data_IF_492085206230
#
_entry.id   IF_492085206230
#
_cell.length_a   1.000
_cell.length_b   1.000
_cell.length_c   1.000
_cell.angle_alpha   90.00
_cell.angle_beta   90.00
_cell.angle_gamma   90.00
#
_symmetry.space_group_name_H-M   'P 1'
#
loop_
_entity.id
_entity.type
_entity.pdbx_description
1 polymer ?
#
# COMPACT_ATOMS: atom_id res chain seq x y z
N UNK A 1 5.04 -13.18 -58.23
CA UNK A 1 6.78 -13.36 -58.02
C UNK A 1 7.20 -13.84 -56.25
N UNK A 2 8.12 -14.66 -55.96
CA UNK A 2 8.79 -15.20 -54.85
C UNK A 2 8.27 -14.62 -53.68
N UNK A 3 7.62 -14.91 -52.84
CA UNK A 3 7.75 -14.94 -50.85
C UNK A 3 8.43 -15.88 -51.07
N UNK A 4 9.64 -16.28 -51.13
CA UNK A 4 10.21 -17.14 -50.27
C UNK A 4 11.67 -16.50 -50.17
N UNK A 5 12.10 -16.19 -49.25
CA UNK A 5 13.93 -16.09 -49.07
C UNK A 5 14.55 -15.15 -48.24
N UNK A 6 13.93 -15.20 -46.63
CA UNK A 6 14.70 -14.67 -45.70
C UNK A 6 14.55 -15.19 -44.72
N UNK A 7 15.00 -16.67 -44.72
CA UNK A 7 15.14 -17.23 -43.39
C UNK A 7 16.46 -18.24 -43.68
N UNK A 8 18.19 -17.63 -43.12
CA UNK A 8 19.10 -18.45 -42.59
C UNK A 8 19.75 -17.00 -42.35
N UNK A 9 20.60 -17.43 -40.97
CA UNK A 9 21.88 -16.98 -40.47
C UNK A 9 21.47 -15.81 -39.87
N UNK A 10 21.32 -15.80 -38.58
CA UNK A 10 21.62 -15.46 -37.27
C UNK A 10 21.43 -16.49 -35.84
N UNK A 11 22.53 -17.61 -36.25
CA UNK A 11 22.67 -18.07 -35.04
C UNK A 11 24.32 -17.47 -34.77
N UNK A 12 23.97 -16.60 -33.00
CA UNK A 12 25.21 -15.89 -32.19
C UNK A 12 24.23 -15.17 -31.05
N UNK A 13 25.24 -16.26 -30.43
CA UNK A 13 25.29 -15.88 -28.61
C UNK A 13 23.75 -15.90 -27.79
N UNK A 14 23.43 -16.70 -27.36
CA UNK A 14 22.87 -16.56 -26.14
C UNK A 14 23.94 -16.68 -25.23
N UNK A 15 24.20 -15.11 -24.86
CA UNK A 15 24.80 -14.76 -23.52
C UNK A 15 23.71 -15.21 -22.79
N UNK A 16 23.85 -16.00 -22.23
CA UNK A 16 23.62 -16.12 -20.38
C UNK A 16 23.71 -15.21 -19.29
N UNK A 17 23.04 -13.75 -19.77
CA UNK A 17 23.08 -13.19 -18.78
C UNK A 17 22.51 -13.74 -17.40
N UNK A 18 23.49 -14.32 -16.77
CA UNK A 18 23.62 -14.61 -15.49
C UNK A 18 22.49 -13.78 -14.89
N UNK A 19 21.21 -13.64 -14.63
CA UNK A 19 20.41 -12.58 -13.24
C UNK A 19 21.17 -13.46 -12.16
N UNK A 20 22.38 -12.51 -11.36
CA UNK A 20 22.65 -12.77 -10.05
C UNK A 20 21.32 -12.55 -9.36
N UNK A 21 21.00 -13.63 -8.45
CA UNK A 21 19.86 -13.24 -7.64
C UNK A 21 20.10 -12.10 -6.63
N UNK A 22 19.72 -10.78 -6.67
CA UNK A 22 20.13 -10.34 -5.77
C UNK A 22 20.05 -10.68 -4.59
N UNK A 23 21.03 -10.81 -3.58
CA UNK A 23 21.55 -11.30 -2.50
C UNK A 23 20.23 -11.81 -1.95
N UNK A 24 20.10 -13.17 -1.95
CA UNK A 24 18.97 -13.88 -0.91
C UNK A 24 19.68 -13.44 0.53
N UNK A 25 19.48 -12.72 1.35
CA UNK A 25 19.94 -13.01 2.53
C UNK A 25 20.19 -14.15 2.92
N UNK A 26 21.28 -14.43 2.94
CA UNK A 26 21.20 -15.96 3.68
C UNK A 26 20.76 -16.08 4.93
N UNK A 27 19.84 -16.91 4.67
CA UNK A 27 18.74 -17.64 5.91
C UNK A 27 18.63 -16.86 6.90
N UNK A 28 17.97 -15.74 7.03
CA UNK A 28 17.40 -14.83 8.18
C UNK A 28 16.56 -15.17 8.72
N UNK A 29 16.89 -15.59 9.92
CA UNK A 29 15.53 -16.15 10.71
C UNK A 29 14.38 -15.10 11.25
N UNK A 30 13.23 -15.20 11.16
CA UNK A 30 12.17 -13.90 11.44
C UNK A 30 12.68 -13.57 12.56
N UNK A 31 12.27 -12.18 12.74
CA UNK A 31 13.18 -11.20 14.07
C UNK A 31 12.14 -11.67 15.59
N UNK A 32 13.48 -12.21 16.48
CA UNK A 32 12.84 -12.20 17.77
C UNK A 32 12.75 -11.29 18.49
N UNK A 33 11.68 -10.52 18.87
CA UNK A 33 11.81 -9.73 20.08
C UNK A 33 9.98 -9.02 19.81
N UNK A 34 9.72 -8.37 20.46
CA UNK A 34 8.32 -7.39 20.81
C UNK A 34 8.42 -6.86 19.69
N UNK A 35 7.00 -6.68 18.55
CA UNK A 35 7.30 -6.58 17.51
C UNK A 35 5.61 -5.90 17.01
N UNK A 36 5.45 -5.36 16.04
CA UNK A 36 3.96 -5.46 15.30
C UNK A 36 3.98 -6.01 14.17
N UNK A 37 3.38 -7.50 13.82
CA UNK A 37 2.93 -7.99 12.79
C UNK A 37 1.42 -8.22 11.85
N UNK A 38 1.32 -7.70 10.57
CA UNK A 38 0.60 -7.01 10.50
C UNK A 38 0.86 -7.63 8.77
N UNK A 39 -0.33 -7.69 8.13
CA UNK A 39 -0.45 -7.61 5.91
C UNK A 39 -0.77 -5.94 5.82
N UNK A 40 -0.24 -5.98 4.25
CA UNK A 40 -0.45 -4.89 3.77
C UNK A 40 -1.48 -5.60 2.80
N UNK A 41 -2.37 -4.93 2.49
CA UNK A 41 -2.73 -4.74 1.31
C UNK A 41 -3.31 -3.67 0.24
N UNK A 42 -3.77 -4.16 -0.85
CA UNK A 42 -3.50 -2.71 -1.76
C UNK A 42 -4.63 -2.87 -2.94
N UNK A 43 -5.52 -1.73 -3.67
CA UNK A 43 -6.00 -2.01 -4.88
C UNK A 43 -7.10 -2.22 -4.95
N UNK A 44 -7.65 -3.26 -3.84
CA UNK A 44 -8.83 -3.61 -4.37
C UNK A 44 -9.61 -3.86 -5.22
N UNK A 45 -10.36 -2.40 -5.69
CA UNK A 45 -11.17 -2.39 -6.68
C UNK A 45 -12.50 -3.08 -7.12
N UNK A 46 -12.99 -3.29 -5.38
CA UNK A 46 -14.62 -3.94 -5.91
C UNK A 46 -15.14 -3.13 -6.75
N UNK A 47 -15.28 -4.31 -7.48
CA UNK A 47 -16.83 -3.52 -9.30
C UNK A 47 -17.92 -3.89 -9.02
N UNK A 48 -18.93 -3.19 -9.45
CA UNK A 48 -20.01 -3.77 -9.31
C UNK A 48 -20.38 -3.58 -11.02
N UNK A 49 -21.10 -4.64 -11.59
CA UNK A 49 -21.28 -4.63 -12.72
C UNK A 49 -22.37 -3.86 -13.43
N UNK A 50 -21.32 -2.96 -14.56
CA UNK A 50 -22.09 -2.06 -15.57
C UNK A 50 -23.45 -2.06 -15.75
N UNK A 51 -23.95 -3.31 -16.25
CA UNK A 51 -25.23 -3.47 -16.82
C UNK A 51 -26.33 -3.84 -15.42
N UNK A 52 -25.93 -3.96 -14.07
CA UNK A 52 -26.54 -4.26 -13.52
C UNK A 52 -25.90 -3.93 -11.84
N UNK A 53 -26.18 -2.45 -12.03
CA UNK A 53 -25.23 -1.38 -11.14
C UNK A 53 -25.35 -1.61 -10.00
N UNK A 54 -26.45 -3.03 -8.95
CA UNK A 54 -27.12 -3.25 -7.72
C UNK A 54 -26.25 -4.42 -7.68
N UNK A 55 -26.00 -5.23 -8.64
CA UNK A 55 -24.70 -6.56 -8.51
C UNK A 55 -23.53 -6.43 -8.36
N UNK A 56 -22.48 -7.01 -7.86
CA UNK A 56 -21.09 -7.36 -7.88
C UNK A 56 -20.73 -8.01 -9.27
N UNK A 57 -19.40 -7.83 -10.09
CA UNK A 57 -19.11 -7.94 -11.17
C UNK A 57 -18.58 -9.11 -10.40
N UNK A 58 -18.61 -10.51 -11.45
CA UNK A 58 -18.39 -11.97 -10.86
C UNK A 58 -17.14 -11.99 -10.46
N UNK A 59 -16.30 -11.45 -11.44
CA UNK A 59 -14.79 -11.41 -11.55
C UNK A 59 -14.14 -10.85 -10.22
N UNK A 60 -14.38 -9.64 -10.39
CA UNK A 60 -13.96 -8.85 -9.02
C UNK A 60 -14.82 -9.62 -7.95
N UNK A 61 -15.40 -9.77 -7.42
CA UNK A 61 -15.82 -10.64 -6.36
C UNK A 61 -15.22 -11.85 -6.06
N UNK A 62 -15.19 -12.78 -6.93
CA UNK A 62 -14.53 -13.73 -6.90
C UNK A 62 -13.06 -13.56 -6.25
N UNK A 63 -12.45 -12.59 -6.58
CA UNK A 63 -11.08 -12.35 -6.67
C UNK A 63 -11.00 -12.08 -4.99
N UNK A 64 -11.63 -10.61 -4.46
CA UNK A 64 -11.35 -10.27 -3.50
C UNK A 64 -11.87 -11.32 -2.06
N UNK A 65 -13.40 -12.15 -2.82
CA UNK A 65 -13.88 -12.74 -1.46
C UNK A 65 -12.22 -14.43 -1.28
N UNK A 66 -11.97 -15.12 -2.51
CA UNK A 66 -10.73 -15.43 -2.06
C UNK A 66 -9.64 -14.84 -1.49
N UNK A 67 -9.24 -13.49 -2.00
CA UNK A 67 -7.97 -12.90 -1.13
C UNK A 67 -8.64 -12.85 0.57
N UNK A 68 -9.62 -12.37 0.81
CA UNK A 68 -10.21 -12.70 2.35
C UNK A 68 -9.88 -14.16 2.88
N UNK A 69 -10.00 -14.98 2.36
CA UNK A 69 -9.56 -16.22 2.63
C UNK A 69 -8.25 -16.68 3.06
N UNK A 70 -7.76 -15.94 1.83
CA UNK A 70 -6.47 -16.29 1.97
C UNK A 70 -5.67 -15.34 3.39
N UNK A 71 -6.29 -14.22 3.91
CA UNK A 71 -5.83 -13.74 5.04
C UNK A 71 -6.13 -13.99 6.31
N UNK A 72 -7.72 -14.83 5.93
CA UNK A 72 -7.47 -15.43 6.98
C UNK A 72 -6.89 -17.22 7.73
N UNK A 73 -6.77 -17.58 6.38
CA UNK A 73 -6.10 -18.33 6.76
C UNK A 73 -4.47 -18.46 6.80
N UNK A 74 -3.81 -17.22 6.26
CA UNK A 74 -2.42 -17.11 6.59
C UNK A 74 -1.70 -17.65 7.94
N UNK A 75 -2.39 -16.70 9.17
CA UNK A 75 -1.72 -17.10 10.49
C UNK A 75 -2.08 -18.23 10.99
N UNK A 76 -0.48 -18.78 12.15
CA UNK A 76 -0.16 -20.27 12.58
C UNK A 76 0.06 -21.16 11.03
N UNK A 77 0.30 -20.55 9.83
CA UNK A 77 0.97 -21.57 8.54
C UNK A 77 2.57 -21.19 9.07
N UNK A 78 2.97 -22.71 8.08
CA UNK A 78 4.51 -22.56 7.93
C UNK A 78 4.99 -21.47 6.76
N UNK A 79 6.09 -20.72 6.96
CA UNK A 79 6.80 -19.98 5.75
C UNK A 79 7.91 -20.72 5.84
N UNK A 80 8.06 -21.04 4.03
CA UNK A 80 9.31 -21.85 3.44
C UNK A 80 10.66 -21.24 3.51
N UNK A 81 11.50 -21.99 4.17
CA UNK A 81 12.88 -21.59 4.22
C UNK A 81 13.68 -20.29 3.12
N UNK A 82 12.96 -20.62 1.69
CA UNK A 82 13.77 -19.71 0.47
C UNK A 82 12.76 -18.65 0.75
N UNK A 83 11.78 -18.30 1.36
CA UNK A 83 10.97 -16.93 1.85
C UNK A 83 11.21 -16.78 2.98
N UNK A 84 12.46 -17.18 3.72
CA UNK A 84 12.47 -16.34 5.51
C UNK A 84 12.13 -17.16 6.26
N UNK A 85 11.33 -18.34 6.12
CA UNK A 85 11.50 -19.78 7.51
C UNK A 85 10.31 -18.98 8.32
N UNK A 86 10.20 -20.00 9.08
CA UNK A 86 9.59 -19.72 10.48
C UNK A 86 7.70 -19.95 10.06
N UNK A 87 7.02 -19.30 11.42
CA UNK A 87 5.71 -19.27 10.94
C UNK A 87 5.06 -17.48 10.92
N UNK A 88 3.62 -17.51 10.45
CA UNK A 88 3.30 -16.52 10.11
C UNK A 88 2.36 -16.40 11.78
N UNK A 89 3.33 -15.30 12.76
CA UNK A 89 2.95 -15.34 13.92
C UNK A 89 1.46 -14.19 13.91
N UNK A 90 0.72 -14.07 14.96
CA UNK A 90 0.06 -13.10 15.40
C UNK A 90 -0.16 -12.34 14.83
N UNK A 91 -1.27 -12.01 14.32
CA UNK A 91 -1.20 -10.59 12.97
C UNK A 91 -2.00 -9.50 14.06
N UNK A 92 -1.30 -8.34 14.24
CA UNK A 92 -2.46 -7.21 14.85
C UNK A 92 -3.55 -6.81 14.09
N UNK A 93 -3.38 -6.77 12.58
CA UNK A 93 -4.47 -6.61 11.81
C UNK A 93 -3.94 -6.07 9.91
N UNK A 94 -4.68 -5.70 9.37
CA UNK A 94 -4.49 -5.65 8.06
C UNK A 94 -4.37 -4.01 7.58
N UNK A 95 -3.47 -3.88 7.05
CA UNK A 95 -3.27 -2.21 6.43
C UNK A 95 -4.00 -2.22 4.95
N UNK A 96 -4.81 -1.52 4.12
CA UNK A 96 -5.12 -1.41 3.27
C UNK A 96 -4.46 -0.25 2.31
N UNK A 97 -4.23 0.18 1.66
CA UNK A 97 -2.86 1.18 1.20
C UNK A 97 -3.60 2.24 0.02
N UNK A 98 -5.37 1.96 0.10
CA UNK A 98 -5.99 2.84 -0.76
C UNK A 98 -6.52 1.86 -2.20
N UNK A 99 -7.35 2.33 -3.17
CA UNK A 99 -8.37 1.98 -4.10
C UNK A 99 -9.03 0.76 -3.40
N UNK A 100 -9.77 0.95 -2.38
CA UNK A 100 -11.03 -0.08 -1.88
C UNK A 100 -12.11 -0.57 -3.39
N UNK A 101 -12.92 0.85 -3.39
CA UNK A 101 -13.49 0.22 -4.81
C UNK A 101 -13.07 0.85 -6.34
N UNK A 102 -13.68 0.59 -7.41
CA UNK A 102 -13.10 0.96 -8.34
C UNK A 102 -13.89 2.39 -9.04
N UNK A 103 -15.28 2.58 -8.65
CA UNK A 103 -16.39 3.76 -9.24
C UNK A 103 -16.03 5.24 -8.40
N UNK A 104 -15.81 5.17 -7.59
CA UNK A 104 -15.83 6.20 -6.69
C UNK A 104 -15.23 7.65 -6.71
N UNK A 105 -14.39 8.07 -8.30
CA UNK A 105 -14.29 8.70 -8.69
C UNK A 105 -15.12 9.38 -9.87
N UNK A 106 -15.85 8.18 -9.77
CA UNK A 106 -17.09 8.45 -11.73
C UNK A 106 -17.78 9.35 -10.99
N UNK A 107 -18.90 9.99 -12.35
CA UNK A 107 -19.73 10.96 -11.98
C UNK A 107 -21.29 10.39 -12.59
N UNK A 108 -22.29 10.60 -12.08
CA UNK A 108 -23.12 10.21 -13.14
C UNK A 108 -24.33 8.86 -11.89
N UNK A 109 -25.44 9.33 -12.69
CA UNK A 109 -26.26 8.29 -11.83
C UNK A 109 -25.89 6.55 -11.54
N UNK A 110 -25.93 6.04 -12.96
CA UNK A 110 -25.23 4.86 -12.75
C UNK A 110 -24.22 4.19 -11.92
N UNK A 111 -23.01 5.42 -11.98
CA UNK A 111 -21.71 4.71 -11.04
C UNK A 111 -22.24 5.28 -9.56
N UNK A 112 -23.08 6.35 -9.36
CA UNK A 112 -23.73 6.46 -7.79
C UNK A 112 -24.26 5.20 -7.46
N UNK A 113 -24.62 4.43 -8.32
CA UNK A 113 -25.33 3.01 -8.08
C UNK A 113 -24.56 1.90 -7.78
N UNK A 114 -23.53 2.16 -8.71
CA UNK A 114 -22.33 0.86 -8.75
C UNK A 114 -21.30 1.23 -7.21
N UNK A 115 -21.29 2.61 -7.20
CA UNK A 115 -20.10 2.99 -5.66
C UNK A 115 -21.28 2.57 -4.32
N UNK A 116 -22.45 2.12 -4.41
CA UNK A 116 -23.30 1.90 -3.37
C UNK A 116 -22.99 0.34 -3.12
N UNK A 117 -23.06 -0.38 -3.91
CA UNK A 117 -23.21 -1.58 -4.09
C UNK A 117 -20.94 -2.12 -3.95
N UNK A 118 -20.88 -1.86 -4.58
CA UNK A 118 -18.92 -1.36 -3.96
C UNK A 118 -18.44 -1.48 -2.81
N UNK A 119 -19.31 -0.21 -2.07
CA UNK A 119 -18.91 0.02 -1.22
C UNK A 119 -19.57 -0.83 0.16
N UNK A 120 -20.49 -1.40 -0.25
CA UNK A 120 -21.43 -1.95 0.60
C UNK A 120 -20.46 -3.72 0.82
N UNK A 121 -20.13 -4.20 -0.69
CA UNK A 121 -19.67 -5.12 -0.69
C UNK A 121 -18.03 -5.19 -0.17
N UNK A 122 -17.22 -4.51 -0.11
CA UNK A 122 -16.09 -3.83 0.34
C UNK A 122 -15.93 -4.01 2.16
N UNK A 123 -17.25 -3.46 2.52
CA UNK A 123 -17.50 -3.37 3.98
C UNK A 123 -18.19 -4.41 4.52
N UNK A 124 -18.78 -5.23 3.97
CA UNK A 124 -19.10 -6.57 4.73
C UNK A 124 -18.18 -7.85 4.44
N UNK A 125 -17.38 -7.69 3.64
CA UNK A 125 -16.28 -8.26 4.13
C UNK A 125 -15.05 -8.11 4.13
N UNK A 126 -14.37 -6.78 3.97
CA UNK A 126 -13.18 -6.43 5.39
C UNK A 126 -13.93 -6.21 6.58
N UNK A 127 -14.88 -5.93 7.29
CA UNK A 127 -15.33 -4.85 8.26
C UNK A 127 -14.82 -4.21 8.58
N UNK A 128 -14.39 -3.75 9.95
CA UNK A 128 -13.43 -2.75 10.41
C UNK A 128 -13.08 -3.29 11.98
N UNK A 129 -13.21 -3.79 13.05
CA UNK A 129 -12.59 -3.97 13.83
C UNK A 129 -12.01 -5.25 14.19
N UNK A 130 -12.22 -6.56 13.67
CA UNK A 130 -11.87 -7.81 13.19
C UNK A 130 -13.66 -8.50 13.63
N UNK A 131 -13.90 -9.58 13.11
CA UNK A 131 -15.09 -10.72 12.94
C UNK A 131 -16.33 -9.39 12.50
N UNK A 132 -16.27 -8.61 12.20
CA UNK A 132 -17.42 -7.59 12.59
C UNK A 132 -17.65 -7.32 10.68
N UNK A 133 -16.92 -7.90 10.03
CA UNK A 133 -16.94 -8.66 8.32
C UNK A 133 -16.57 -10.10 7.82
N UNK A 134 -16.20 -10.70 6.92
CA UNK A 134 -15.57 -11.60 6.35
C UNK A 134 -14.18 -11.72 7.15
N UNK A 135 -13.21 -10.88 7.19
CA UNK A 135 -11.89 -10.71 8.28
C UNK A 135 -11.77 -10.68 8.90
N UNK A 136 -10.96 -11.69 9.75
CA UNK A 136 -11.24 -11.73 11.16
C UNK A 136 -10.60 -10.83 12.02
N UNK A 137 -9.70 -10.02 11.21
CA UNK A 137 -8.85 -8.85 11.73
C UNK A 137 -9.02 -7.21 11.35
N UNK A 138 -9.04 -6.84 12.25
CA UNK A 138 -8.94 -5.20 12.54
C UNK A 138 -8.18 -4.93 11.03
N UNK A 139 -9.05 -3.90 9.94
CA UNK A 139 -8.61 -3.40 9.05
C UNK A 139 -8.62 -1.98 9.28
N UNK A 140 -7.16 -1.33 8.50
CA UNK A 140 -6.97 0.13 9.06
C UNK A 140 -6.69 0.66 7.21
N UNK A 141 -7.30 0.95 6.38
CA UNK A 141 -7.36 1.54 5.77
C UNK A 141 -7.52 2.90 5.44
N UNK A 142 -6.68 3.49 4.05
CA UNK A 142 -6.83 4.93 3.80
C UNK A 142 -7.64 5.16 2.40
N UNK A 143 -8.11 5.82 1.67
CA UNK A 143 -8.20 6.12 0.34
C UNK A 143 -7.58 6.12 -0.45
N UNK A 144 -7.59 5.57 -1.74
CA UNK A 144 -6.95 6.11 -2.79
C UNK A 144 -7.71 6.95 -4.19
N UNK A 145 -7.07 6.93 -5.04
CA UNK A 145 -8.00 8.41 -5.92
C UNK A 145 -9.46 7.35 -6.16
N UNK A 146 -9.57 6.32 -6.59
CA UNK A 146 -10.48 5.53 -7.35
C UNK A 146 -11.84 5.91 -6.02
N UNK A 147 -11.58 6.01 -4.51
CA UNK A 147 -12.17 6.36 -3.66
C UNK A 147 -12.94 7.58 -3.89
N UNK A 148 -11.80 8.17 -3.93
CA UNK A 148 -12.47 10.07 -3.95
C UNK A 148 -11.40 10.79 -3.91
N UNK A 149 -10.54 10.82 -5.20
CA UNK A 149 -9.58 12.05 -5.41
C UNK A 149 -9.26 13.35 -4.50
N UNK A 150 -10.91 14.20 -4.63
CA UNK A 150 -10.63 15.52 -4.14
C UNK A 150 -11.55 15.40 -2.94
N UNK A 151 -11.24 14.24 -2.10
CA UNK A 151 -11.65 13.68 -0.58
C UNK A 151 -13.26 14.37 -0.44
N UNK A 152 -13.95 13.82 -1.20
CA UNK A 152 -15.59 13.82 -1.64
C UNK A 152 -16.46 13.37 -2.03
N UNK A 153 -17.41 12.36 -1.77
CA UNK A 153 -18.03 11.16 -1.97
C UNK A 153 -18.82 10.34 -1.35
N UNK A 154 -19.44 9.36 -1.68
CA UNK A 154 -19.78 8.31 -0.63
C UNK A 154 -18.85 7.61 -0.07
N UNK A 155 -17.85 7.15 -0.69
CA UNK A 155 -16.79 6.47 -0.21
C UNK A 155 -15.86 7.26 1.04
N UNK A 156 -15.77 8.53 1.01
CA UNK A 156 -14.95 9.37 1.40
C UNK A 156 -15.89 9.75 2.78
N UNK A 157 -17.51 9.81 2.59
CA UNK A 157 -18.61 10.02 4.09
C UNK A 157 -18.34 8.90 4.72
N UNK A 158 -18.33 7.60 3.99
CA UNK A 158 -18.34 6.03 4.42
C UNK A 158 -17.08 5.78 5.49
N UNK A 159 -15.98 6.59 4.57
CA UNK A 159 -14.73 6.52 5.67
C UNK A 159 -14.47 7.33 6.94
N UNK A 160 -15.60 8.59 6.40
CA UNK A 160 -15.49 9.18 8.33
C UNK A 160 -15.90 8.76 9.23
N UNK A 161 -16.90 8.18 8.58
CA UNK A 161 -18.28 7.36 9.28
C UNK A 161 -17.37 6.03 10.25
N UNK A 162 -17.02 4.94 9.53
CA UNK A 162 -16.17 4.26 9.41
C UNK A 162 -14.95 4.80 10.95
N UNK A 163 -14.30 5.53 10.24
CA UNK A 163 -12.98 6.41 11.33
C UNK A 163 -13.41 6.79 12.80
N UNK A 164 -14.99 7.30 12.79
CA UNK A 164 -15.39 7.60 14.15
C UNK A 164 -15.75 6.71 14.74
N UNK A 165 -15.78 5.46 14.28
CA UNK A 165 -16.55 3.87 15.23
C UNK A 165 -15.30 3.05 15.20
N UNK A 166 -13.68 3.12 14.98
CA UNK A 166 -12.48 2.54 15.63
C UNK A 166 -12.50 2.78 16.46
N UNK A 167 -12.02 1.45 17.60
CA UNK A 167 -11.12 1.75 18.86
C UNK A 167 -9.73 2.09 18.73
N UNK A 168 -9.51 2.55 19.74
CA UNK A 168 -8.03 2.40 20.01
C UNK A 168 -7.34 3.46 19.02
N UNK A 169 -7.67 4.19 18.29
CA UNK A 169 -7.22 5.31 17.35
C UNK A 169 -7.58 6.94 17.82
N UNK A 170 -5.96 7.55 17.19
CA UNK A 170 -6.51 8.84 17.12
C UNK A 170 -7.30 9.69 15.84
N UNK A 171 -8.06 10.20 16.04
CA UNK A 171 -8.27 10.88 14.76
C UNK A 171 -8.21 12.28 14.22
N UNK A 172 -8.34 12.36 13.38
CA UNK A 172 -7.95 14.15 12.73
C UNK A 172 -9.44 14.70 12.86
N UNK A 173 -9.53 16.35 12.73
CA UNK A 173 -10.97 16.66 13.39
C UNK A 173 -11.71 16.35 11.52
N UNK A 174 -11.03 16.75 10.74
CA UNK A 174 -11.66 16.06 9.14
C UNK A 174 -12.14 14.72 8.96
N UNK A 175 -11.85 13.97 10.31
CA UNK A 175 -12.32 12.46 10.51
C UNK A 175 -11.89 11.56 9.28
N UNK A 176 -10.56 11.92 8.80
CA UNK A 176 -9.71 11.17 6.93
C UNK A 176 -8.72 10.69 7.67
N UNK A 177 -7.64 11.22 8.26
CA UNK A 177 -6.74 10.82 9.05
C UNK A 177 -6.61 10.06 10.15
N UNK A 178 -5.98 9.18 10.85
CA UNK A 178 -5.70 8.71 12.33
C UNK A 178 -4.48 7.51 12.52
N UNK A 179 -4.41 7.80 13.93
CA UNK A 179 -2.79 6.89 14.05
C UNK A 179 -3.66 5.95 14.92
N UNK A 180 -2.82 4.89 15.05
CA UNK A 180 -2.77 3.84 16.17
C UNK A 180 -1.50 3.36 17.01
N UNK A 181 -1.85 2.36 18.00
CA UNK A 181 -0.45 2.01 18.16
C UNK A 181 -0.55 0.01 18.12
N UNK A 182 0.64 -0.02 17.69
CA UNK A 182 0.50 -1.79 17.96
C UNK A 182 1.74 -2.45 18.07
N UNK A 183 1.99 -2.82 19.56
CA UNK A 183 3.26 -3.27 20.28
C UNK A 183 4.18 -2.44 20.49
N UNK A 184 4.12 -1.82 20.49
CA UNK A 184 5.36 -0.28 20.42
C UNK A 184 5.93 0.33 19.06
N UNK A 185 5.10 0.02 18.41
CA UNK A 185 5.15 0.62 16.52
C UNK A 185 3.87 1.83 16.61
N UNK A 186 4.18 2.94 16.45
CA UNK A 186 3.54 3.67 16.03
C UNK A 186 2.96 3.80 14.77
N UNK A 187 1.38 3.95 13.94
CA UNK A 187 0.80 3.76 12.65
C UNK A 187 0.16 4.86 12.52
N UNK A 188 0.92 5.51 11.59
CA UNK A 188 -0.27 6.91 10.79
C UNK A 188 -0.58 6.49 9.48
N UNK A 189 -2.10 6.81 9.40
CA UNK A 189 -2.54 6.64 7.99
C UNK A 189 -2.61 7.97 7.68
N UNK A 190 -2.69 8.35 6.65
CA UNK A 190 -2.46 9.97 5.97
C UNK A 190 -3.21 10.26 4.70
N UNK A 191 -3.80 8.88 3.98
CA UNK A 191 -4.91 9.10 3.08
C UNK A 191 -3.88 9.27 1.56
N UNK A 192 -4.44 10.00 0.86
CA UNK A 192 -4.14 10.05 -0.30
C UNK A 192 -2.52 10.62 -0.89
N UNK A 193 -2.02 11.18 -0.11
CA UNK A 193 -0.78 12.03 -0.44
C UNK A 193 -0.52 13.19 0.61
N UNK A 194 0.76 13.04 1.35
CA UNK A 194 0.95 13.96 2.57
C UNK A 194 0.96 15.38 1.30
N UNK A 195 0.45 16.51 2.15
CA UNK A 195 0.58 17.95 2.03
C UNK A 195 -0.18 19.02 2.66
N UNK A 196 0.15 19.80 3.20
CA UNK A 196 -0.14 21.22 3.44
C UNK A 196 0.75 22.56 3.01
N UNK A 197 1.88 22.38 2.46
CA UNK A 197 2.66 23.55 2.01
C UNK A 197 2.12 24.46 1.14
N UNK A 198 1.95 26.02 1.49
CA UNK A 198 1.67 26.91 0.59
C UNK A 198 2.58 27.02 -0.09
N UNK A 199 3.56 26.46 -0.67
CA UNK A 199 4.52 26.94 -1.27
C UNK A 199 4.39 25.99 -2.68
N UNK A 200 3.37 25.75 -2.79
CA UNK A 200 3.18 24.32 -3.79
C UNK A 200 3.02 25.55 -5.32
N UNK A 201 4.00 24.98 -6.18
CA UNK A 201 4.06 25.43 -7.35
C UNK A 201 2.37 25.41 -8.74
N UNK A 202 1.60 24.34 -8.46
CA UNK A 202 0.48 24.46 -9.03
C UNK A 202 -0.60 23.52 -8.04
N UNK A 203 -2.00 23.88 -8.50
CA UNK A 203 -3.22 23.34 -8.10
C UNK A 203 -2.80 21.56 -7.56
N UNK A 204 -2.97 21.51 -6.63
CA UNK A 204 -3.22 19.66 -6.14
C UNK A 204 -3.96 18.37 -7.28
N UNK A 205 -3.53 18.12 -7.76
CA UNK A 205 -3.92 16.92 -8.57
C UNK A 205 -5.11 16.01 -7.57
N UNK A 206 -4.57 15.86 -6.31
CA UNK A 206 -5.35 15.06 -4.79
C UNK A 206 -5.49 15.78 -3.68
N UNK A 207 -6.36 15.44 -3.09
CA UNK A 207 -6.63 16.39 -1.76
C UNK A 207 -5.99 15.69 -0.72
N UNK A 208 -5.02 16.78 0.17
CA UNK A 208 -4.08 16.22 0.81
C UNK A 208 -5.21 16.58 2.36
N UNK A 209 -6.56 17.15 2.42
CA UNK A 209 -6.82 17.45 3.71
C UNK A 209 -6.13 17.67 4.93
N UNK A 210 -5.18 18.55 5.18
CA UNK A 210 -4.53 18.69 6.45
C UNK A 210 -3.70 17.93 6.51
N UNK A 211 -3.23 16.67 5.92
CA UNK A 211 -2.89 15.89 6.37
C UNK A 211 -1.36 15.72 6.77
N UNK A 212 -0.42 16.71 6.34
CA UNK A 212 0.80 17.40 6.59
C UNK A 212 0.69 17.52 8.34
N UNK A 213 -0.30 18.34 8.55
CA UNK A 213 -0.27 19.33 10.08
C UNK A 213 -1.19 18.28 10.61
N UNK A 214 -1.67 17.19 10.51
CA UNK A 214 -2.14 15.81 11.35
C UNK A 214 -0.91 15.23 11.78
N UNK A 215 0.17 14.78 10.84
CA UNK A 215 0.88 14.17 10.83
C UNK A 215 2.02 14.56 11.52
N UNK A 216 2.17 15.54 11.35
CA UNK A 216 2.73 16.67 12.29
C UNK A 216 2.58 16.27 13.70
N UNK A 217 1.50 16.92 14.00
CA UNK A 217 1.07 17.32 15.30
C UNK A 217 0.87 15.92 16.33
N UNK A 218 0.55 14.64 15.77
CA UNK A 218 0.37 13.35 15.87
C UNK A 218 1.96 12.94 16.29
N UNK A 219 3.04 12.36 15.68
CA UNK A 219 4.05 12.11 15.92
C UNK A 219 4.64 13.41 16.55
N UNK A 220 4.36 14.34 17.17
CA UNK A 220 5.20 15.51 18.27
C UNK A 220 4.42 15.00 19.27
N UNK A 221 3.37 14.60 19.61
CA UNK A 221 2.22 13.97 20.70
C UNK A 221 2.70 13.21 21.22
N UNK A 222 2.31 12.04 19.96
CA UNK A 222 2.05 10.19 20.39
C UNK A 222 3.49 10.06 20.43
N UNK A 223 4.59 10.37 19.19
CA UNK A 223 5.89 9.37 19.74
C UNK A 223 6.91 10.50 20.04
N UNK A 224 7.07 11.84 20.01
CA UNK A 224 7.75 13.15 20.93
C UNK A 224 9.37 12.24 20.48
N UNK A 225 10.47 12.54 21.94
CA UNK A 225 11.28 11.83 22.11
C UNK A 225 11.21 10.10 22.25
N UNK A 226 10.30 9.51 22.34
CA UNK A 226 10.34 8.07 22.87
C UNK A 226 11.30 7.43 21.88
N UNK A 227 11.59 7.64 20.68
CA UNK A 227 12.40 6.70 19.67
C UNK A 227 11.66 5.70 19.27
N UNK A 228 10.45 5.39 19.73
CA UNK A 228 9.80 4.26 19.24
C UNK A 228 9.77 4.38 18.01
N UNK A 229 9.57 3.21 17.10
CA UNK A 229 9.65 3.08 15.14
C UNK A 229 8.09 3.69 14.95
N UNK A 230 8.44 4.05 13.95
CA UNK A 230 6.95 4.88 12.93
C UNK A 230 6.65 4.26 12.02
N UNK A 231 5.20 3.98 11.47
CA UNK A 231 4.84 3.31 10.22
C UNK A 231 3.97 4.24 9.59
N UNK A 232 4.26 5.06 8.26
CA UNK A 232 3.22 5.78 7.68
C UNK A 232 2.14 4.88 6.06
N UNK A 233 1.21 5.10 6.55
CA UNK A 233 0.63 4.85 5.39
C UNK A 233 0.18 5.82 4.74
N UNK A 234 0.13 5.99 2.85
CA UNK A 234 -0.71 6.90 2.25
C UNK A 234 -0.79 5.94 0.63
N UNK A 235 -1.76 6.48 0.08
CA UNK A 235 -1.78 5.78 -1.39
C UNK A 235 -0.89 6.16 -2.64
N UNK A 236 -0.75 7.06 -2.58
CA UNK A 236 0.13 7.52 -3.57
C UNK A 236 1.62 7.38 -3.69
N UNK A 237 2.38 7.15 -4.73
CA UNK A 237 3.93 6.38 -4.72
C UNK A 237 4.84 7.70 -4.21
N UNK A 238 5.61 8.13 -3.52
CA UNK A 238 5.83 8.99 -3.15
C UNK A 238 6.93 9.30 -4.22
N UNK A 239 7.44 8.16 -5.25
CA UNK A 239 8.65 8.92 -6.22
C UNK A 239 7.71 9.72 -7.40
N UNK A 240 6.40 9.81 -7.32
CA UNK A 240 5.77 11.09 -8.15
C UNK A 240 5.46 12.05 -8.32
N UNK A 241 6.75 12.77 -7.93
CA UNK A 241 7.14 14.33 -7.77
C UNK A 241 7.97 14.42 -8.94
N UNK A 242 8.26 15.36 -9.33
CA UNK A 242 9.03 16.40 -9.72
C UNK A 242 10.65 16.98 -9.34
N UNK A 243 11.80 16.71 -9.51
CA UNK A 243 12.67 17.81 -8.99
C UNK A 243 11.95 19.26 -9.40
N UNK A 244 12.62 20.34 -8.16
CA UNK A 244 11.48 21.27 -8.26
C UNK A 244 11.69 22.27 -9.44
N UNK A 245 12.49 22.14 -10.67
CA UNK A 245 12.96 22.76 -12.24
C UNK A 245 12.75 22.04 -13.09
N UNK A 246 11.74 21.54 -13.36
CA UNK A 246 11.61 20.16 -14.18
C UNK A 246 10.29 20.99 -14.62
N UNK A 247 9.68 22.13 -15.29
CA UNK A 247 8.46 22.55 -15.29
C UNK A 247 7.75 21.42 -16.86
N UNK A 248 8.36 20.56 -17.34
CA UNK A 248 7.53 20.00 -18.12
C UNK A 248 6.91 18.49 -17.59
N UNK A 249 7.70 18.38 -17.00
CA UNK A 249 7.09 16.92 -15.71
C UNK A 249 6.08 17.00 -14.71
N UNK A 250 5.77 18.74 -14.12
CA UNK A 250 5.14 18.96 -13.35
C UNK A 250 3.60 18.74 -13.31
N UNK A 251 2.88 19.36 -14.86
CA UNK A 251 1.54 18.23 -15.08
C UNK A 251 1.50 17.01 -14.94
N UNK A 252 2.50 16.20 -14.91
CA UNK A 252 2.24 14.72 -14.80
C UNK A 252 2.46 13.76 -13.56
N UNK A 253 3.17 14.82 -12.31
CA UNK A 253 3.40 14.36 -11.57
C UNK A 253 1.99 14.70 -10.42
N UNK A 254 2.20 13.75 -9.36
CA UNK A 254 0.74 13.64 -8.44
C UNK A 254 0.95 13.81 -7.63
N UNK A 255 2.31 14.27 -6.67
CA UNK A 255 2.47 15.33 -5.56
C UNK A 255 3.43 16.52 -6.20
N UNK A 256 3.19 17.59 -5.24
CA UNK A 256 3.75 18.75 -5.52
C UNK A 256 5.09 18.50 -4.92
N UNK A 257 6.48 19.33 -5.32
CA UNK A 257 7.90 18.82 -4.64
C UNK A 257 7.61 19.66 -3.35
N UNK A 258 6.99 21.02 -3.07
CA UNK A 258 7.09 21.30 -1.46
C UNK A 258 6.75 20.45 -0.66
N UNK A 259 5.09 20.15 -0.95
CA UNK A 259 4.21 19.13 0.09
C UNK A 259 5.43 18.02 0.30
N UNK A 260 6.52 17.39 -0.66
CA UNK A 260 7.30 16.17 -0.47
C UNK A 260 8.53 16.50 0.48
N UNK A 261 8.94 17.83 0.45
CA UNK A 261 10.04 18.30 0.91
C UNK A 261 9.45 18.59 2.22
N UNK A 262 8.36 18.75 2.90
CA UNK A 262 7.94 19.17 3.73
C UNK A 262 7.55 17.79 4.51
N UNK A 263 6.86 17.20 3.81
CA UNK A 263 7.01 15.62 4.80
C UNK A 263 8.20 15.07 4.82
N UNK A 264 9.23 14.80 3.80
CA UNK A 264 10.68 14.42 4.26
C UNK A 264 10.61 14.69 5.66
N UNK A 265 10.64 16.28 5.53
CA UNK A 265 11.32 17.06 6.88
C UNK A 265 10.65 16.77 8.08
N UNK A 266 9.76 16.72 8.35
CA UNK A 266 8.93 16.37 8.95
C UNK A 266 9.13 14.39 9.71
N UNK A 267 9.39 13.77 8.63
CA UNK A 267 9.30 12.26 8.99
C UNK A 267 11.11 12.30 9.57
N UNK A 268 12.03 12.86 9.01
CA UNK A 268 13.74 12.77 9.35
C UNK A 268 13.71 13.31 10.92
N UNK A 269 12.76 13.82 11.48
CA UNK A 269 12.73 14.27 12.98
C UNK A 269 12.29 12.54 13.90
N UNK A 270 12.07 11.85 12.97
CA UNK A 270 11.70 10.86 14.00
C UNK A 270 12.22 8.99 13.15
N UNK A 271 12.02 8.21 13.95
CA UNK A 271 12.31 6.80 13.68
C UNK A 271 11.73 6.38 12.42
N UNK A 272 11.68 6.20 11.69
CA UNK A 272 10.50 5.82 9.99
C UNK A 272 11.05 4.83 9.71
N UNK A 273 10.13 3.40 10.38
CA UNK A 273 10.38 2.29 9.92
C UNK A 273 10.01 2.00 8.41
N UNK A 274 9.13 2.33 8.02
CA UNK A 274 8.42 2.00 6.92
C UNK A 274 7.51 3.00 6.38
N UNK A 275 7.22 3.65 4.98
CA UNK A 275 6.39 4.05 4.11
C UNK A 275 5.51 3.04 3.29
N UNK A 276 4.22 3.08 3.79
CA UNK A 276 3.36 1.82 2.95
C UNK A 276 2.26 2.41 1.61
N UNK A 277 2.03 1.82 0.77
CA UNK A 277 1.73 2.57 -0.49
C UNK A 277 0.80 1.92 -1.31
N UNK A 278 0.32 1.70 -2.21
CA UNK A 278 -0.61 1.44 -3.28
C UNK A 278 -0.20 2.26 -4.72
N UNK A 279 -1.52 2.30 -5.37
CA UNK A 279 -1.35 2.61 -6.46
C UNK A 279 -1.09 2.17 -8.11
N UNK A 280 0.02 1.74 -7.91
CA UNK A 280 1.05 1.99 -9.06
C UNK A 280 0.73 0.57 -9.59
N UNK A 281 0.00 -0.43 -8.67
CA UNK A 281 -0.16 -2.22 -9.15
C UNK A 281 1.04 -2.73 -9.47
N UNK A 282 2.47 -2.61 -9.11
CA UNK A 282 3.94 -2.86 -9.29
C UNK A 282 4.08 -2.59 -7.76
N UNK A 283 4.70 -3.88 -7.74
CA UNK A 283 5.96 -4.23 -5.98
C UNK A 283 6.82 -2.79 -6.65
N UNK A 284 7.40 -2.34 -5.68
CA UNK A 284 8.12 -1.24 -5.92
C UNK A 284 8.49 -0.88 -3.97
N UNK A 285 9.91 -0.90 -4.10
CA UNK A 285 11.02 -1.25 -2.65
C UNK A 285 11.86 -0.80 -2.70
N UNK A 286 12.38 0.30 -1.90
CA UNK A 286 13.24 0.98 -1.81
C UNK A 286 13.67 2.26 -1.15
N UNK A 287 14.92 2.28 -0.69
CA UNK A 287 15.04 3.91 0.36
C UNK A 287 14.79 4.74 -0.36
N UNK A 288 14.11 5.93 0.28
CA UNK A 288 14.06 6.91 -0.22
C UNK A 288 14.60 8.35 0.86
N UNK A 289 15.18 9.22 -0.27
CA UNK A 289 15.89 10.28 0.39
C UNK A 289 15.48 11.03 0.86
N UNK A 290 14.29 11.38 -0.06
CA UNK A 290 12.63 12.56 0.66
C UNK A 290 13.79 13.66 -0.88
N UNK A 291 14.84 13.87 -1.53
CA UNK A 291 15.55 14.62 -2.58
C UNK A 291 15.12 13.67 -4.59
N UNK A 292 15.19 12.54 -4.63
CA UNK A 292 15.19 12.25 -5.82
C UNK A 292 14.04 11.36 -6.24
N UNK A 293 13.42 11.51 -7.13
CA UNK A 293 12.36 10.36 -7.71
C UNK A 293 13.24 9.40 -8.14
N UNK A 294 12.63 8.30 -7.47
CA UNK A 294 13.28 6.91 -7.80
C UNK A 294 11.94 6.06 -8.61
N UNK A 295 12.33 5.64 -9.91
CA UNK A 295 11.37 4.75 -10.63
C UNK A 295 11.76 3.73 -10.46
N UNK A 296 13.00 3.21 -9.79
CA UNK A 296 13.43 1.93 -9.72
C UNK A 296 12.07 0.80 -9.29
N UNK A 297 12.16 -0.50 -9.55
CA UNK A 297 11.43 -1.26 -9.02
C UNK A 297 11.43 -1.71 -7.76
N UNK A 298 13.10 -2.54 -7.57
CA UNK A 298 13.48 -2.63 -6.06
C UNK A 298 14.80 -2.25 -5.96
N UNK A 299 14.96 -1.90 -4.89
CA UNK A 299 16.38 -1.17 -4.76
C UNK A 299 17.06 -1.94 -3.25
N UNK A 300 18.03 -2.60 -2.84
CA UNK A 300 19.31 -2.90 -2.09
C UNK A 300 18.81 -1.89 -1.01
N UNK A 301 18.77 -2.38 0.53
CA UNK A 301 18.95 -1.24 1.61
C UNK A 301 19.86 -0.49 1.44
N UNK A 302 19.52 0.77 1.86
CA UNK A 302 20.45 2.43 1.71
C UNK A 302 20.06 3.19 2.65
N UNK A 303 20.88 4.43 2.34
CA UNK A 303 20.55 5.74 2.86
C UNK A 303 19.29 5.82 2.65
N UNK A 304 17.96 6.22 3.90
CA UNK A 304 16.56 6.88 3.81
C UNK A 304 15.73 6.06 4.06
N UNK A 305 14.83 6.64 4.07
CA UNK A 305 13.27 5.79 4.85
C UNK A 305 12.32 4.71 3.69
N UNK A 306 13.08 3.39 4.10
CA UNK A 306 12.30 2.09 3.35
C UNK A 306 11.19 2.25 3.32
N UNK A 307 10.80 2.21 1.66
CA UNK A 307 9.33 2.23 1.50
C UNK A 307 8.67 1.29 0.43
N UNK A 308 7.39 1.24 0.87
CA UNK A 308 6.73 -0.12 0.12
C UNK A 308 5.44 -0.36 -0.65
N UNK A 309 5.80 -0.73 -1.51
CA UNK A 309 4.31 -0.85 -2.37
C UNK A 309 4.07 -2.22 -2.82
N UNK A 310 3.10 -2.72 -2.13
CA UNK A 310 3.13 -4.60 -2.65
C UNK A 310 2.56 -4.21 -4.28
N UNK A 311 2.01 -5.36 -4.85
CA UNK A 311 1.36 -5.45 -6.03
C UNK A 311 -0.37 -4.99 -5.80
N UNK A 312 -0.77 -4.88 -6.75
CA UNK A 312 -2.97 -5.04 -6.45
C UNK A 312 -2.88 -5.97 -5.56
N UNK A 313 -3.89 -5.95 -4.71
CA UNK A 313 -4.38 -7.09 -4.09
C UNK A 313 -5.41 -7.90 -4.75
N UNK A 314 -6.62 -7.57 -5.21
CA UNK A 314 -7.95 -7.19 -5.71
C UNK A 314 -8.17 -6.76 -7.13
N UNK A 315 -7.59 -6.76 -7.91
CA UNK A 315 -7.69 -5.77 -8.95
C UNK A 315 -8.10 -6.40 -10.58
N UNK A 316 -9.68 -6.23 -10.82
CA UNK A 316 -10.61 -7.16 -11.28
C UNK A 316 -9.77 -7.89 -12.76
N UNK A 317 -8.63 -6.60 -13.30
CA UNK A 317 -8.32 -6.78 -14.53
C UNK A 317 -6.41 -7.69 -14.69
N UNK A 318 -6.11 -7.73 -13.32
CA UNK A 318 -5.09 -8.71 -13.29
C UNK A 318 -4.97 -10.30 -13.33
N UNK A 319 -4.64 -10.89 -13.75
CA UNK A 319 -4.35 -12.31 -12.84
C UNK A 319 -3.29 -12.37 -11.69
N UNK A 320 -2.30 -11.66 -11.58
CA UNK A 320 -1.50 -11.59 -10.72
C UNK A 320 -1.50 -10.56 -9.58
N UNK A 321 -1.61 -10.91 -8.30
CA UNK A 321 -1.80 -10.47 -7.38
C UNK A 321 -1.20 -10.62 -6.35
N UNK A 322 -0.71 -9.62 -5.08
CA UNK A 322 0.16 -9.82 -4.03
C UNK A 322 -0.28 -9.10 -2.79
N UNK A 323 -0.23 -9.51 -1.47
CA UNK A 323 -0.07 -9.00 -0.65
C UNK A 323 1.46 -8.80 0.44
N UNK A 324 1.79 -8.71 1.65
CA UNK A 324 3.03 -8.50 2.03
C UNK A 324 2.71 -8.86 3.60
N UNK A 325 3.41 -9.65 4.27
CA UNK A 325 3.31 -9.70 5.33
C UNK A 325 5.04 -9.26 6.12
N UNK A 326 4.91 -8.42 7.23
CA UNK A 326 5.47 -7.41 7.77
C UNK A 326 5.37 -7.62 9.29
N UNK A 327 6.91 -7.69 10.06
CA UNK A 327 7.28 -7.64 10.89
C UNK A 327 8.36 -6.46 11.38
N UNK A 328 7.94 -5.57 11.93
CA UNK A 328 8.16 -4.37 12.29
C UNK A 328 8.98 -4.63 14.40
N UNK A 329 10.18 -5.04 14.48
CA UNK A 329 10.77 -4.48 15.48
C UNK A 329 11.56 -3.20 16.31
N UNK A 330 11.45 -2.99 17.60
CA UNK A 330 12.41 -1.58 17.30
C UNK A 330 13.61 -1.70 16.61
N UNK A 331 14.44 -2.68 16.32
CA UNK A 331 15.17 -2.59 15.55
C UNK A 331 15.04 -2.65 13.73
N UNK A 332 14.35 -2.99 13.39
CA UNK A 332 13.94 -3.77 11.74
C UNK A 332 12.77 -4.13 11.40
N UNK A 333 12.75 -3.42 9.93
CA UNK A 333 11.46 -4.22 9.42
C UNK A 333 12.11 -5.33 8.48
N UNK A 334 11.01 -6.24 8.60
CA UNK A 334 11.22 -7.57 8.08
C UNK A 334 9.91 -7.69 7.41
N UNK A 335 9.36 -7.95 5.61
CA UNK A 335 9.04 -7.96 5.26
C UNK A 335 8.74 -9.34 4.18
N UNK A 336 8.14 -9.67 3.99
CA UNK A 336 7.64 -10.95 2.83
C UNK A 336 6.71 -10.61 1.98
N UNK A 337 6.61 -11.77 0.37
CA UNK A 337 5.43 -11.23 -0.54
C UNK A 337 4.83 -12.83 -0.27
N UNK A 338 3.17 -12.59 -0.62
CA UNK A 338 2.71 -13.70 -0.94
C UNK A 338 2.19 -13.53 -1.71
N UNK A 339 1.80 -14.15 -2.88
CA UNK A 339 1.26 -13.97 -4.71
C UNK A 339 0.59 -15.06 -5.02
N UNK A 340 0.04 -14.37 -5.92
CA UNK A 340 -0.94 -15.31 -6.91
C UNK A 340 -0.90 -15.22 -8.37
N UNK A 341 -0.70 -16.06 -9.39
CA UNK A 341 -0.62 -15.80 -10.46
C UNK A 341 -1.88 -16.51 -11.36
N UNK A 342 -2.96 -16.70 -10.51
CA UNK A 342 -4.29 -16.96 -10.86
C UNK A 342 -5.11 -16.68 -10.10
N UNK A 343 -5.21 -15.17 -9.80
CA UNK A 343 -6.63 -14.75 -9.40
C UNK A 343 -6.98 -15.41 -7.97
N UNK A 344 -6.32 -15.62 -6.95
CA UNK A 344 -6.36 -16.33 -5.28
C UNK A 344 -6.70 -17.80 -5.75
N UNK A 345 -6.66 -18.47 -6.81
CA UNK A 345 -7.14 -19.87 -6.73
C UNK A 345 -5.90 -20.53 -6.43
N UNK A 346 -4.60 -20.00 -6.52
CA UNK A 346 -3.70 -20.69 -5.50
C UNK A 346 -2.69 -19.54 -5.10
N UNK A 347 -1.87 -19.82 -4.17
CA UNK A 347 -1.22 -18.71 -4.08
C UNK A 347 0.12 -19.40 -3.03
N UNK A 348 1.40 -18.75 -3.01
CA UNK A 348 2.67 -19.16 -2.73
C UNK A 348 3.39 -17.91 -1.69
N UNK A 349 3.77 -17.95 -1.22
CA UNK A 349 5.45 -17.29 -0.99
C UNK A 349 6.37 -17.24 -1.76
N UNK A 350 6.45 -15.98 -2.00
CA UNK A 350 7.86 -15.76 -3.65
C UNK A 350 8.81 -15.43 -2.69
N UNK A 351 10.04 -16.10 -3.16
CA UNK A 351 11.10 -16.00 -2.33
C UNK A 351 11.88 -14.69 -1.86
N UNK A 352 11.37 -13.83 -2.38
CA UNK A 352 11.86 -12.33 -1.41
C UNK A 352 11.80 -12.36 -0.80
N UNK A 353 12.49 -11.38 0.10
CA UNK A 353 12.81 -11.08 1.70
C UNK A 353 13.14 -9.81 1.35
N UNK A 354 12.68 -8.47 1.99
CA UNK A 354 13.45 -7.44 2.47
C UNK A 354 13.87 -7.39 4.06
N UNK A 355 15.15 -6.94 4.67
CA UNK A 355 15.38 -6.40 5.70
C UNK A 355 15.67 -5.41 5.76
N UNK A 356 15.38 -4.30 6.59
CA UNK A 356 15.85 -3.04 6.65
C UNK A 356 15.68 -2.73 7.97
N UNK A 357 17.24 -2.52 8.68
CA UNK A 357 17.45 -1.01 10.06
C UNK A 357 16.69 -0.34 9.71
N UNK A 358 16.14 -0.15 10.68
CA UNK A 358 15.56 1.39 11.47
C UNK A 358 16.25 2.14 12.33
N UNK A 359 16.78 3.05 11.58
CA UNK A 359 18.29 4.18 11.79
C UNK A 359 17.47 4.95 13.16
#
# INVERSE_FOLDING_TARGET
>A
MNRRRFLQLSASATGLLALRPLVAAENAAPPTGKGASFFLASDTHYLANKEQPDAMDETSRGINTRLIEWLNKLPGTEVPAEAGGGMVGEVSGVIHSGDLIDTGDKNGAAHVAMQKTEWAAFTADWGLNGGDGKLRFPVREVWGNHDGPQGKGLVIDGLRERNSRRKEVSVSENGMHFSWDWNGVHFVNVGLVVGASKDVVRPRRYAALESLDFLTKDLAERVGDSGRPVVITHHVDVARYCAPLDPELVSKNEWDYADVAAYHAVLTKYRVAAILYGHTHVRKIFPWDGATPKLAKDAPPGKGISVFNTDNSGHFNSETQALMYFTVTEKEVFAREFATPDAWLTAAWTPQVWRFPIA
#
